data_IF_946438291874
#
_entry.id   IF_946438291874
#
_cell.length_a   1.000
_cell.length_b   1.000
_cell.length_c   1.000
_cell.angle_alpha   90.00
_cell.angle_beta   90.00
_cell.angle_gamma   90.00
#
_symmetry.space_group_name_H-M   'P 1'
#
loop_
_entity.id
_entity.type
_entity.pdbx_description
1 polymer ?
#
# COMPACT_ATOMS: atom_id res chain seq x y z
N UNK A 1 3.55 -22.66 18.49
CA UNK A 1 2.78 -21.99 19.49
C UNK A 1 1.62 -20.91 18.71
N UNK A 2 0.59 -20.81 18.93
CA UNK A 2 -0.33 -19.52 18.36
C UNK A 2 -0.67 -18.66 19.89
N UNK A 3 -0.85 -17.40 19.27
CA UNK A 3 -1.16 -16.21 20.89
C UNK A 3 -2.67 -15.63 20.07
N UNK A 4 -3.62 -16.24 20.58
CA UNK A 4 -5.31 -14.95 20.18
C UNK A 4 -5.05 -13.66 20.88
N UNK A 5 -4.80 -12.73 20.22
CA UNK A 5 -5.42 -11.50 21.16
C UNK A 5 -6.37 -11.11 20.95
N UNK A 6 -6.84 -10.15 22.36
CA UNK A 6 -8.59 -9.94 22.16
C UNK A 6 -8.86 -8.70 21.63
N UNK A 7 -8.04 -7.92 21.17
CA UNK A 7 -8.11 -6.75 20.37
C UNK A 7 -6.64 -6.25 19.54
N UNK A 8 -6.93 -4.98 18.57
CA UNK A 8 -5.45 -4.79 18.15
C UNK A 8 -4.74 -3.71 18.76
N UNK A 9 -4.87 -3.19 20.16
CA UNK A 9 -4.30 -3.08 21.12
C UNK A 9 -3.00 -3.87 22.11
N UNK A 10 -3.67 -4.97 21.98
CA UNK A 10 -2.87 -5.79 23.16
C UNK A 10 -1.70 -6.59 22.03
N UNK A 11 -2.51 -6.50 20.76
CA UNK A 11 -1.82 -6.96 19.76
C UNK A 11 -0.46 -6.34 19.15
N UNK A 12 -0.57 -5.21 18.84
CA UNK A 12 0.44 -4.22 18.67
C UNK A 12 1.50 -4.17 19.98
N UNK A 13 0.81 -3.89 21.31
CA UNK A 13 1.74 -3.95 22.04
C UNK A 13 3.02 -5.11 22.58
N UNK A 14 2.30 -6.32 22.48
CA UNK A 14 2.89 -7.34 22.22
C UNK A 14 4.61 -7.50 21.00
N UNK A 15 3.86 -6.63 20.47
CA UNK A 15 4.58 -7.31 18.56
C UNK A 15 5.29 -5.88 18.49
N UNK A 16 5.54 -5.03 19.41
CA UNK A 16 5.89 -3.27 18.97
C UNK A 16 7.12 -3.37 18.58
N UNK A 17 8.20 -4.28 18.92
CA UNK A 17 9.67 -4.15 18.74
C UNK A 17 9.89 -5.00 17.13
N UNK A 18 9.26 -5.77 16.97
CA UNK A 18 9.24 -6.67 15.81
C UNK A 18 8.39 -5.13 14.74
N UNK A 19 7.60 -4.85 15.05
CA UNK A 19 6.60 -4.00 13.86
C UNK A 19 7.17 -2.71 13.26
N UNK A 20 7.85 -2.41 15.03
CA UNK A 20 8.75 -0.68 14.83
C UNK A 20 10.16 -1.08 13.97
N UNK A 21 10.74 -2.10 14.27
CA UNK A 21 11.65 -3.02 12.71
C UNK A 21 11.34 -3.11 11.56
N UNK A 22 10.44 -3.77 11.45
CA UNK A 22 9.74 -3.62 10.15
C UNK A 22 9.06 -2.66 8.94
N UNK A 23 9.80 -1.42 9.75
CA UNK A 23 9.96 -0.61 9.31
C UNK A 23 8.24 -0.24 8.04
N UNK A 24 8.27 -0.45 6.71
CA UNK A 24 7.69 0.32 5.56
C UNK A 24 6.38 -1.10 6.01
N UNK A 25 6.39 -2.08 5.86
CA UNK A 25 5.55 -3.46 6.14
C UNK A 25 4.57 -2.81 7.14
N UNK A 26 5.11 -2.78 8.45
CA UNK A 26 4.32 -2.34 9.71
C UNK A 26 3.09 -1.39 9.92
N UNK A 27 3.21 0.06 9.12
CA UNK A 27 2.20 0.82 8.63
C UNK A 27 0.82 0.72 8.80
N UNK A 28 0.19 -0.50 8.25
CA UNK A 28 -0.77 -1.05 7.98
C UNK A 28 -1.22 -1.44 9.28
N UNK A 29 0.07 -2.40 9.41
CA UNK A 29 -0.72 -3.05 11.33
C UNK A 29 -0.92 -2.25 12.00
N UNK A 30 0.20 -1.16 12.23
CA UNK A 30 -0.59 -0.13 13.22
C UNK A 30 -2.19 0.94 13.04
N UNK A 31 -2.18 0.82 11.58
CA UNK A 31 -3.50 1.45 11.34
C UNK A 31 -4.71 0.58 11.52
N UNK A 32 -4.09 -0.46 11.14
CA UNK A 32 -5.60 -1.70 11.11
C UNK A 32 -5.81 -2.57 12.84
N UNK A 33 -4.82 -1.81 13.31
CA UNK A 33 -4.82 -2.47 14.88
C UNK A 33 -5.17 -1.63 15.71
N UNK A 34 -5.00 -0.36 15.90
CA UNK A 34 -5.66 0.53 16.50
C UNK A 34 -7.08 1.00 15.97
N UNK A 35 -7.51 0.18 15.36
CA UNK A 35 -8.80 -0.03 14.57
C UNK A 35 -9.57 -1.12 15.17
N UNK A 36 -8.60 -1.98 15.53
CA UNK A 36 -9.51 -3.32 16.01
C UNK A 36 -9.97 -3.69 17.31
N UNK A 37 -11.02 -3.03 17.90
CA UNK A 37 -11.78 -3.18 18.98
C UNK A 37 -12.05 -4.36 19.37
N UNK A 38 -12.50 -5.25 18.91
CA UNK A 38 -12.54 -6.91 19.48
C UNK A 38 -12.25 -7.75 18.35
N UNK A 39 -12.30 -8.89 19.02
CA UNK A 39 -12.10 -9.88 18.01
C UNK A 39 -13.60 -11.19 17.46
N UNK A 40 -13.43 -11.44 16.46
CA UNK A 40 -14.29 -12.54 16.04
C UNK A 40 -14.18 -13.84 14.93
N UNK A 41 -14.71 -14.25 13.91
CA UNK A 41 -14.29 -15.26 13.01
C UNK A 41 -14.08 -14.45 11.91
N UNK A 42 -14.31 -12.89 11.16
CA UNK A 42 -13.57 -12.02 10.26
C UNK A 42 -13.08 -10.54 10.90
N UNK A 43 -12.75 -10.34 11.97
CA UNK A 43 -11.68 -9.29 12.82
C UNK A 43 -10.92 -10.58 13.70
N UNK A 44 -9.44 -10.10 13.66
CA UNK A 44 -9.00 -10.86 14.50
C UNK A 44 -7.37 -10.72 14.47
N UNK A 45 -6.63 -10.69 15.31
CA UNK A 45 -5.05 -10.62 15.64
C UNK A 45 -4.32 -11.98 16.03
N UNK A 46 -3.09 -12.90 15.43
CA UNK A 46 -2.85 -13.82 15.72
C UNK A 46 -1.21 -13.48 15.51
N UNK A 47 -0.70 -14.95 16.35
CA UNK A 47 0.87 -14.72 16.07
C UNK A 47 1.16 -16.29 16.34
N UNK A 48 1.92 -16.81 15.51
CA UNK A 48 2.40 -17.98 15.21
C UNK A 48 4.08 -17.41 16.05
N UNK A 49 4.78 -18.46 16.72
CA UNK A 49 5.76 -18.58 17.49
C UNK A 49 6.60 -19.91 16.52
N UNK A 50 7.37 -20.07 16.37
CA UNK A 50 8.08 -21.51 16.05
C UNK A 50 9.70 -21.72 16.51
N UNK A 51 10.28 -21.59 17.56
CA UNK A 51 11.56 -21.16 18.05
C UNK A 51 12.16 -20.03 17.67
N UNK A 52 12.56 -19.16 17.70
CA UNK A 52 13.28 -17.87 17.07
C UNK A 52 12.60 -16.95 15.55
N UNK A 53 11.48 -17.31 15.40
CA UNK A 53 10.30 -17.28 14.46
C UNK A 53 9.00 -17.01 14.46
N UNK A 54 8.53 -16.10 13.84
CA UNK A 54 6.89 -15.56 14.00
C UNK A 54 6.99 -15.32 12.73
N UNK A 55 5.09 -15.40 13.11
CA UNK A 55 4.21 -14.45 11.81
C UNK A 55 2.82 -14.28 12.29
N UNK A 56 3.08 -13.16 12.21
CA UNK A 56 1.89 -12.28 12.42
C UNK A 56 0.73 -12.19 11.63
N UNK A 57 -0.29 -12.25 11.94
CA UNK A 57 -1.65 -12.29 11.05
C UNK A 57 -2.56 -10.97 11.66
N UNK A 58 -3.25 -10.10 10.95
CA UNK A 58 -4.32 -9.51 11.13
C UNK A 58 -5.52 -8.96 10.41
N UNK A 59 -6.62 -9.05 10.24
CA UNK A 59 -7.48 -9.38 9.98
C UNK A 59 -8.51 -7.97 10.32
N UNK A 60 -8.88 -7.04 9.62
CA UNK A 60 -9.85 -6.26 10.34
C UNK A 60 -10.97 -6.25 8.90
N UNK A 61 -12.43 -6.51 9.18
CA UNK A 61 -13.20 -6.33 7.89
C UNK A 61 -13.45 -4.73 7.75
N UNK A 62 -13.39 -4.16 6.08
CA UNK A 62 -13.36 -4.69 5.25
C UNK A 62 -11.99 -4.68 4.60
N UNK A 63 -11.04 -4.45 5.23
CA UNK A 63 -9.48 -4.13 4.35
C UNK A 63 -9.03 -5.99 4.36
N UNK A 64 -7.90 -5.56 3.43
CA UNK A 64 -6.99 -7.51 3.10
C UNK A 64 -6.54 -8.12 4.36
N UNK A 65 -6.47 -8.91 5.32
CA UNK A 65 -5.64 -9.65 5.73
C UNK A 65 -4.33 -9.05 5.62
N UNK A 66 -3.58 -8.62 6.36
CA UNK A 66 -1.84 -8.40 7.14
C UNK A 66 -1.31 -9.40 7.49
N UNK A 67 -0.45 -10.47 6.90
CA UNK A 67 0.58 -11.01 7.05
C UNK A 67 1.87 -10.90 6.63
N UNK A 68 2.64 -10.96 8.02
CA UNK A 68 4.25 -10.59 7.83
C UNK A 68 4.95 -11.21 8.94
N UNK A 69 5.89 -11.81 8.86
CA UNK A 69 6.86 -12.83 9.65
C UNK A 69 7.23 -13.84 8.90
N UNK A 70 8.09 -14.82 9.22
CA UNK A 70 8.32 -16.18 8.39
C UNK A 70 7.71 -16.92 7.93
N UNK A 71 7.89 -17.88 6.76
CA UNK A 71 7.30 -18.82 6.03
C UNK A 71 7.22 -20.16 7.14
N UNK A 72 8.45 -20.51 7.70
CA UNK A 72 8.22 -21.52 8.43
C UNK A 72 6.79 -21.62 9.31
N UNK A 73 6.46 -20.85 10.22
CA UNK A 73 5.10 -20.55 11.00
C UNK A 73 3.59 -20.77 10.29
N UNK A 74 4.04 -20.81 8.70
CA UNK A 74 2.46 -20.65 8.02
C UNK A 74 1.91 -21.96 7.71
N UNK A 75 2.16 -23.06 8.18
CA UNK A 75 1.69 -23.97 8.11
C UNK A 75 1.07 -24.51 9.09
N UNK A 76 1.38 -24.09 10.40
CA UNK A 76 0.59 -23.75 12.12
C UNK A 76 -0.47 -23.30 11.96
N UNK A 77 -0.07 -21.96 11.41
CA UNK A 77 -1.02 -20.56 11.21
C UNK A 77 -2.34 -20.99 10.52
N UNK A 78 -2.00 -21.49 9.13
CA UNK A 78 -3.19 -21.56 8.76
C UNK A 78 -4.02 -23.12 9.20
N UNK A 79 -3.14 -23.92 9.73
CA UNK A 79 -4.38 -24.86 10.55
C UNK A 79 -5.37 -24.38 11.62
N UNK A 80 -4.50 -23.65 12.49
CA UNK A 80 -4.78 -23.07 13.63
C UNK A 80 -6.49 -22.10 12.72
N UNK A 81 -6.06 -21.21 11.44
CA UNK A 81 -7.11 -20.49 11.91
C UNK A 81 -8.20 -21.28 10.75
N UNK A 82 -8.20 -22.06 10.28
CA UNK A 82 -8.86 -23.03 9.49
C UNK A 82 -9.36 -23.86 10.20
N UNK A 83 -9.30 -24.06 11.63
CA UNK A 83 -9.86 -24.96 12.97
C UNK A 83 -10.54 -24.65 13.61
N UNK A 84 -10.34 -23.24 13.88
CA UNK A 84 -10.91 -22.41 14.33
C UNK A 84 -12.32 -21.82 13.42
N UNK A 85 -12.35 -21.76 12.41
CA UNK A 85 -13.40 -21.32 11.51
C UNK A 85 -12.77 -19.84 11.15
N UNK A 86 -11.69 -19.60 11.13
CA UNK A 86 -10.87 -17.57 10.91
C UNK A 86 -11.45 -17.46 9.41
N UNK A 87 -12.08 -16.23 9.18
CA UNK A 87 -11.57 -15.93 7.42
C UNK A 87 -11.03 -15.28 7.44
N UNK A 88 -9.50 -15.80 6.74
CA UNK A 88 -8.45 -15.03 5.44
C UNK A 88 -9.32 -14.12 4.53
N UNK A 89 -10.39 -14.43 4.10
CA UNK A 89 -10.45 -13.44 2.62
C UNK A 89 -9.06 -12.93 2.10
N UNK A 90 -9.27 -12.20 1.16
CA UNK A 90 -8.34 -11.70 0.48
C UNK A 90 -7.07 -11.55 1.57
N UNK A 91 -5.57 -11.23 1.40
CA UNK A 91 -4.82 -10.89 2.21
C UNK A 91 -3.50 -10.24 1.37
N UNK A 92 -3.01 -9.20 1.79
CA UNK A 92 -1.63 -9.00 1.42
C UNK A 92 -0.19 -8.94 2.24
N UNK A 93 1.09 -9.47 1.68
CA UNK A 93 1.74 -10.10 2.33
C UNK A 93 3.27 -8.96 1.57
N UNK A 94 4.34 -9.65 1.64
CA UNK A 94 6.02 -9.80 0.86
C UNK A 94 5.71 -10.88 0.04
N UNK A 95 5.99 -10.48 -1.05
CA UNK A 95 5.83 -11.52 -2.50
C UNK A 95 5.91 -13.09 -2.05
N UNK A 96 7.15 -13.44 -1.71
CA UNK A 96 7.62 -14.77 -1.02
C UNK A 96 6.91 -15.14 -0.44
N UNK A 97 6.81 -14.82 1.28
CA UNK A 97 5.98 -15.31 2.23
C UNK A 97 4.46 -15.50 1.40
N UNK A 98 3.51 -14.33 0.79
CA UNK A 98 2.73 -14.86 0.17
C UNK A 98 2.58 -16.03 -0.45
N UNK A 99 3.24 -16.10 -1.17
CA UNK A 99 3.30 -17.16 -2.40
C UNK A 99 3.42 -18.81 -1.45
N UNK A 100 4.36 -18.94 -0.70
CA UNK A 100 4.00 -19.97 0.69
C UNK A 100 3.09 -20.06 1.01
N UNK A 101 2.08 -18.90 1.53
CA UNK A 101 0.79 -19.16 1.85
C UNK A 101 -0.44 -19.34 0.91
N UNK A 102 -0.29 -18.84 -0.12
CA UNK A 102 -0.84 -19.56 -1.55
C UNK A 102 -0.65 -21.03 -1.85
N UNK A 103 0.09 -21.45 -1.16
CA UNK A 103 0.84 -23.08 -1.86
C UNK A 103 -0.22 -23.72 -0.89
N UNK A 104 0.60 -23.32 0.34
CA UNK A 104 -0.17 -24.40 1.75
C UNK A 104 -2.06 -24.24 1.70
N UNK A 105 -2.59 -22.75 1.70
CA UNK A 105 -4.17 -22.98 1.29
C UNK A 105 -4.40 -23.47 0.31
N UNK A 106 -3.67 -23.67 -1.10
CA UNK A 106 -4.23 -24.22 -2.53
C UNK A 106 -4.09 -25.84 -2.55
N UNK A 107 -3.09 -26.48 -1.76
CA UNK A 107 -2.72 -27.62 -1.38
C UNK A 107 -3.57 -28.40 -0.43
N UNK A 108 -3.40 -27.68 0.40
CA UNK A 108 -3.62 -28.02 1.87
C UNK A 108 -5.56 -28.04 2.26
N UNK A 109 -6.37 -27.13 1.94
CA UNK A 109 -7.44 -26.56 2.16
C UNK A 109 -8.06 -26.24 0.54
N UNK A 110 -9.45 -25.95 0.95
CA UNK A 110 -10.53 -25.82 -0.30
C UNK A 110 -10.20 -24.38 -0.54
N UNK A 111 -9.64 -23.34 -0.63
CA UNK A 111 -9.17 -22.19 -0.80
C UNK A 111 -8.22 -21.94 -2.04
N UNK A 112 -8.66 -21.24 -2.92
CA UNK A 112 -7.58 -20.77 -4.35
C UNK A 112 -7.45 -19.50 -4.62
N UNK A 113 -6.44 -19.10 -4.59
CA UNK A 113 -6.12 -17.75 -4.32
C UNK A 113 -4.69 -17.06 -5.94
N UNK A 114 -5.37 -16.09 -6.23
CA UNK A 114 -4.49 -15.57 -7.02
C UNK A 114 -3.94 -14.07 -6.78
N UNK A 115 -2.83 -13.98 -7.86
CA UNK A 115 -1.89 -12.91 -7.34
C UNK A 115 -3.23 -11.38 -8.21
N UNK A 116 -3.62 -10.66 -7.24
CA UNK A 116 -4.31 -10.15 -8.11
C UNK A 116 -3.28 -8.45 -8.18
N UNK A 117 -2.54 -7.84 -7.69
CA UNK A 117 -1.87 -6.80 -7.86
C UNK A 117 -0.62 -7.30 -7.08
N UNK A 118 0.74 -7.05 -8.43
CA UNK A 118 1.91 -7.40 -7.42
C UNK A 118 3.00 -6.11 -7.71
N UNK A 119 3.04 -5.67 -6.78
CA UNK A 119 3.84 -4.36 -6.36
C UNK A 119 5.28 -3.92 -5.66
N UNK A 120 5.79 -3.07 -5.95
CA UNK A 120 7.35 -2.81 -5.72
C UNK A 120 7.30 -1.75 -5.20
N UNK A 121 7.15 -1.77 -3.41
CA UNK A 121 7.83 -0.38 -2.78
C UNK A 121 9.20 -0.10 -2.97
N UNK A 122 9.09 1.28 -2.97
CA UNK A 122 10.00 1.95 -3.31
C UNK A 122 10.29 3.21 -3.07
N UNK A 123 12.34 3.57 -2.99
CA UNK A 123 12.17 4.91 -1.99
C UNK A 123 13.14 5.39 -2.63
N UNK A 124 13.11 7.01 -2.34
CA UNK A 124 14.07 7.39 -3.57
C UNK A 124 14.72 8.49 -1.57
N UNK A 125 16.13 9.15 -1.86
CA UNK A 125 16.69 9.52 -0.70
C UNK A 125 17.36 10.42 -0.95
N UNK A 126 17.43 11.38 -2.41
CA UNK A 126 18.66 11.90 -2.88
C UNK A 126 17.52 12.74 -4.13
N UNK A 127 17.56 14.37 -3.98
CA UNK A 127 17.51 15.26 -5.14
C UNK A 127 18.65 14.54 -6.81
N UNK A 128 18.03 14.06 -7.33
CA UNK A 128 18.36 13.49 -8.76
C UNK A 128 18.42 14.97 -10.12
N UNK A 129 17.65 15.71 -10.12
CA UNK A 129 17.68 17.16 -11.10
C UNK A 129 16.36 17.86 -10.27
N UNK A 130 16.41 18.70 -10.74
CA UNK A 130 15.69 20.35 -10.40
C UNK A 130 13.96 20.06 -10.51
N UNK A 131 13.10 20.43 -9.58
CA UNK A 131 12.23 20.52 -9.52
C UNK A 131 11.51 21.47 -10.88
N UNK A 132 10.35 21.09 -11.67
CA UNK A 132 9.75 21.98 -12.69
C UNK A 132 9.09 23.25 -12.46
N UNK A 133 9.22 23.78 -12.65
CA UNK A 133 8.33 25.52 -12.58
C UNK A 133 6.62 25.20 -13.13
N UNK A 134 5.96 24.66 -13.72
CA UNK A 134 4.61 23.91 -13.76
C UNK A 134 4.38 23.43 -13.18
N UNK A 135 5.24 22.82 -11.74
CA UNK A 135 4.04 21.66 -10.91
C UNK A 135 3.87 23.05 -10.04
N UNK A 136 2.67 22.98 -9.42
CA UNK A 136 1.99 24.05 -8.81
C UNK A 136 1.10 23.16 -7.87
N UNK A 137 0.47 23.83 -6.40
CA UNK A 137 -0.07 22.76 -5.63
C UNK A 137 -1.74 23.51 -6.01
N UNK A 138 -2.54 21.98 -5.68
CA UNK A 138 -3.97 22.25 -5.86
C UNK A 138 -4.49 23.03 -4.95
N UNK A 139 -5.53 23.70 -5.10
CA UNK A 139 -6.39 24.60 -4.29
C UNK A 139 -7.72 24.38 -4.50
N UNK A 140 -8.58 24.97 -3.57
CA UNK A 140 -9.76 24.16 -3.48
C UNK A 140 -10.75 24.15 -4.19
N UNK A 141 -10.63 24.98 -5.26
CA UNK A 141 -11.50 25.03 -6.48
C UNK A 141 -11.09 24.01 -7.35
N UNK A 142 -9.85 23.08 -7.50
CA UNK A 142 -9.71 21.88 -8.06
C UNK A 142 -10.16 20.49 -7.58
N UNK A 143 -10.67 20.56 -6.71
CA UNK A 143 -11.44 19.48 -6.14
C UNK A 143 -12.53 18.87 -6.88
N UNK A 144 -13.31 19.36 -7.81
CA UNK A 144 -14.23 18.48 -8.96
C UNK A 144 -13.62 18.31 -9.95
N UNK A 145 -12.59 19.12 -10.53
CA UNK A 145 -11.85 18.42 -11.48
C UNK A 145 -10.30 17.33 -10.84
N UNK A 146 -9.66 17.63 -9.84
CA UNK A 146 -9.17 16.03 -9.38
C UNK A 146 -10.53 15.04 -9.45
N UNK A 147 -11.62 15.15 -8.94
CA UNK A 147 -12.38 14.44 -8.34
C UNK A 147 -12.63 13.46 -10.27
N UNK A 148 -13.63 14.19 -11.03
CA UNK A 148 -13.41 13.68 -12.25
C UNK A 148 -12.51 12.62 -12.63
N UNK A 149 -11.06 13.26 -12.61
CA UNK A 149 -10.23 12.65 -12.96
C UNK A 149 -9.76 11.04 -12.68
N UNK A 150 -9.58 11.45 -10.74
CA UNK A 150 -9.93 10.53 -10.60
C UNK A 150 -10.53 8.59 -10.41
N UNK A 151 -12.33 9.57 -10.61
CA UNK A 151 -13.01 8.32 -11.48
C UNK A 151 -12.52 7.89 -12.87
N UNK A 152 -11.88 8.42 -13.76
CA UNK A 152 -11.33 7.87 -14.87
C UNK A 152 -10.01 7.07 -14.53
N UNK A 153 -9.32 7.50 -13.47
CA UNK A 153 -7.95 6.83 -13.13
C UNK A 153 -8.70 5.72 -12.66
N UNK A 154 -9.55 5.33 -12.22
CA UNK A 154 -9.90 4.05 -11.55
C UNK A 154 -10.26 2.85 -12.33
N UNK A 155 -11.01 3.93 -13.35
CA UNK A 155 -10.81 2.76 -14.68
C UNK A 155 -10.22 2.14 -15.54
N UNK A 156 -9.25 2.89 -15.62
CA UNK A 156 -7.84 3.30 -16.68
C UNK A 156 -7.11 2.29 -16.14
N UNK A 157 -7.56 1.92 -14.53
CA UNK A 157 -6.34 0.99 -13.70
C UNK A 157 -6.96 -0.16 -13.11
N UNK A 158 -8.55 -0.08 -13.60
CA UNK A 158 -9.19 -1.93 -13.40
C UNK A 158 -9.17 -1.30 -11.65
N UNK A 159 -9.24 -0.28 -11.25
CA UNK A 159 -9.38 -0.66 -9.53
C UNK A 159 -11.40 -0.54 -9.64
N UNK A 160 -11.61 -1.29 -8.58
CA UNK A 160 -13.53 -1.33 -7.83
C UNK A 160 -13.49 -0.63 -7.15
N UNK A 161 -13.06 0.12 -6.45
CA UNK A 161 -12.99 0.74 -4.74
C UNK A 161 -13.17 2.43 -5.94
N UNK A 162 -14.91 2.96 -4.91
CA UNK A 162 -15.32 4.06 -4.92
C UNK A 162 -14.32 5.17 -4.78
N UNK A 163 -14.44 6.23 -5.42
CA UNK A 163 -13.38 7.45 -4.98
C UNK A 163 -14.37 8.41 -4.24
N UNK A 164 -14.30 8.99 -3.31
CA UNK A 164 -14.90 9.67 -2.42
C UNK A 164 -14.72 11.13 -2.58
N UNK A 165 -15.66 11.94 -2.72
CA UNK A 165 -15.01 13.16 -3.20
C UNK A 165 -15.02 14.12 -2.08
N UNK A 166 -15.62 13.81 -0.58
CA UNK A 166 -14.93 14.29 0.54
C UNK A 166 -13.79 14.08 0.77
N UNK A 167 -13.16 13.31 0.35
CA UNK A 167 -11.85 12.48 1.06
C UNK A 167 -10.48 12.72 -0.21
N UNK A 168 -11.07 13.93 -1.35
CA UNK A 168 -10.45 14.61 -2.14
C UNK A 168 -10.25 16.02 -1.36
N UNK A 169 -10.77 16.65 -0.90
CA UNK A 169 -11.69 17.70 -0.32
C UNK A 169 -10.49 17.79 1.16
N UNK A 170 -10.92 17.07 1.84
CA UNK A 170 -9.98 16.63 2.53
C UNK A 170 -8.54 16.66 2.86
N UNK A 171 -8.11 16.26 1.36
CA UNK A 171 -6.32 15.67 1.11
C UNK A 171 -6.07 17.23 -0.12
N UNK A 172 -7.04 17.94 -0.23
CA UNK A 172 -6.31 18.85 -1.76
C UNK A 172 -5.63 19.57 -1.38
N UNK A 173 -4.91 20.15 -0.28
CA UNK A 173 -3.25 20.45 0.11
C UNK A 173 -2.48 19.93 -0.25
N UNK A 174 -2.33 17.77 -0.17
CA UNK A 174 -1.22 17.49 -0.86
C UNK A 174 -1.24 17.25 -1.69
N UNK A 175 -2.04 17.62 -3.07
CA UNK A 175 -2.09 17.88 -4.66
C UNK A 175 -0.81 18.37 -4.76
N UNK A 176 -0.22 18.12 -6.11
CA UNK A 176 0.60 19.12 -7.12
C UNK A 176 0.36 18.51 -8.19
N UNK A 177 0.48 19.55 -8.90
CA UNK A 177 -0.96 19.76 -10.14
C UNK A 177 0.43 19.97 -11.61
N UNK A 178 -0.40 19.92 -12.51
CA UNK A 178 0.65 21.04 -13.74
C UNK A 178 -0.56 21.03 -14.73
N UNK A 179 -1.11 21.94 -14.87
CA UNK A 179 -2.06 22.75 -15.55
C UNK A 179 -1.50 23.34 -17.13
N UNK A 180 -2.81 22.84 -17.91
CA UNK A 180 -2.41 23.22 -19.59
C UNK A 180 -3.68 23.75 -20.20
N UNK A 181 -3.88 24.79 -20.76
CA UNK A 181 -5.20 25.30 -21.09
C UNK A 181 -6.18 25.51 -20.27
N UNK A 182 -5.96 25.81 -19.24
CA UNK A 182 -6.84 25.99 -17.91
C UNK A 182 -7.26 24.67 -17.27
N UNK A 183 -6.69 23.22 -18.07
CA UNK A 183 -7.33 21.57 -17.17
C UNK A 183 -5.87 21.40 -17.04
N UNK A 184 -6.44 20.91 -15.27
CA UNK A 184 -5.51 20.06 -14.94
C UNK A 184 -5.02 18.69 -15.57
N UNK A 185 -3.75 18.80 -16.38
CA UNK A 185 -3.55 17.57 -16.91
C UNK A 185 -2.78 16.69 -17.02
N UNK A 186 -2.11 16.70 -15.33
CA UNK A 186 -1.45 15.61 -14.20
C UNK A 186 -1.29 16.07 -12.95
N UNK A 187 -1.27 14.59 -12.33
CA UNK A 187 -1.34 15.31 -10.73
C UNK A 187 -0.56 14.28 -10.29
N UNK A 188 0.02 14.35 -8.65
CA UNK A 188 -0.45 13.58 -7.79
C UNK A 188 -0.36 13.74 -6.87
N UNK A 189 -0.49 13.11 -4.99
CA UNK A 189 -0.26 13.43 -4.00
C UNK A 189 0.52 12.99 -3.00
N UNK A 190 1.18 13.32 -1.92
CA UNK A 190 1.69 12.98 -0.87
C UNK A 190 1.63 13.15 0.53
N UNK A 191 1.42 11.71 1.20
CA UNK A 191 1.33 12.11 2.75
C UNK A 191 1.93 11.51 3.74
N UNK A 192 2.69 12.20 5.02
CA UNK A 192 3.34 11.63 5.76
C UNK A 192 2.94 10.47 5.97
N UNK A 193 3.91 8.87 6.64
CA UNK A 193 3.29 7.39 6.49
C UNK A 193 4.36 7.22 7.77
N UNK A 194 5.26 7.80 8.34
CA UNK A 194 6.02 7.64 9.16
C UNK A 194 6.41 8.68 9.95
N UNK A 195 7.00 9.15 10.97
CA UNK A 195 8.36 10.02 11.09
C UNK A 195 9.44 10.63 10.21
N UNK A 196 9.82 9.56 9.67
CA UNK A 196 10.66 9.25 8.67
C UNK A 196 10.44 9.52 7.12
N UNK A 197 8.87 9.48 7.15
CA UNK A 197 8.86 8.81 5.46
C UNK A 197 7.73 9.69 5.44
N UNK A 198 7.69 9.92 3.48
CA UNK A 198 6.21 10.55 2.90
C UNK A 198 5.93 9.42 1.79
N UNK A 199 4.97 8.88 1.56
CA UNK A 199 4.34 8.17 0.67
C UNK A 199 3.48 9.11 -0.32
N UNK A 200 3.83 9.36 -1.95
CA UNK A 200 3.85 9.30 -3.09
C UNK A 200 2.88 8.68 -3.98
N UNK A 201 1.36 9.09 -3.94
CA UNK A 201 0.21 7.91 -3.99
C UNK A 201 -0.76 9.02 -5.63
N UNK A 202 -1.71 8.50 -6.18
CA UNK A 202 -2.60 8.98 -7.20
C UNK A 202 -2.00 9.49 -8.05
N UNK A 203 -0.67 8.75 -8.60
CA UNK A 203 0.13 9.68 -9.91
C UNK A 203 -0.96 9.27 -11.18
N UNK A 204 -1.25 10.57 -11.82
CA UNK A 204 -2.17 10.50 -12.88
C UNK A 204 -1.99 11.45 -13.78
N UNK A 205 -1.79 11.28 -14.96
CA UNK A 205 -1.68 12.20 -16.12
C UNK A 205 -3.05 11.73 -17.40
N UNK A 206 -3.88 12.45 -17.78
CA UNK A 206 -4.70 12.44 -18.35
C UNK A 206 -4.31 12.05 -19.82
N UNK A 207 -4.79 10.98 -20.97
CA UNK A 207 -4.66 9.87 -21.40
C UNK A 207 -3.92 10.70 -22.83
N UNK A 208 -5.23 11.90 -23.59
CA UNK A 208 -4.71 12.82 -24.60
C UNK A 208 -3.05 13.68 -23.96
N UNK A 209 -2.63 13.75 -23.07
CA UNK A 209 -1.51 14.01 -22.29
C UNK A 209 0.03 13.54 -22.04
N UNK A 210 -0.55 12.09 -22.38
CA UNK A 210 0.89 10.62 -21.86
C UNK A 210 1.45 10.97 -22.69
N UNK A 211 2.90 10.56 -22.81
CA UNK A 211 4.34 10.93 -23.27
C UNK A 211 4.68 12.07 -23.48
N UNK A 212 4.61 12.97 -22.69
CA UNK A 212 5.21 14.21 -22.71
C UNK A 212 5.88 14.62 -21.36
N UNK A 213 6.32 12.94 -20.68
CA UNK A 213 7.06 13.29 -19.10
C UNK A 213 6.16 13.99 -17.92
N UNK A 214 4.90 14.41 -18.03
CA UNK A 214 4.10 15.40 -17.00
C UNK A 214 4.31 14.67 -15.81
N UNK A 215 3.81 13.02 -15.43
CA UNK A 215 4.08 11.95 -14.18
C UNK A 215 5.37 12.76 -13.55
N UNK A 216 6.29 12.28 -14.59
CA UNK A 216 8.05 12.40 -14.43
C UNK A 216 7.92 14.10 -13.29
N UNK A 217 7.54 15.36 -14.14
CA UNK A 217 7.57 16.68 -12.88
C UNK A 217 6.97 16.76 -12.19
N UNK A 218 5.59 16.34 -12.03
CA UNK A 218 4.85 16.02 -11.16
C UNK A 218 5.68 15.30 -9.72
N UNK A 219 6.19 14.18 -9.85
CA UNK A 219 6.42 12.88 -8.78
C UNK A 219 8.02 13.74 -8.64
N UNK A 220 8.61 14.15 -9.29
CA UNK A 220 9.95 14.83 -8.92
C UNK A 220 10.15 16.07 -8.12
N UNK A 221 9.06 16.88 -8.56
CA UNK A 221 8.71 17.69 -7.62
C UNK A 221 8.44 17.50 -6.64
N UNK A 222 7.80 16.27 -5.98
CA UNK A 222 6.84 15.88 -4.54
C UNK A 222 8.19 15.34 -3.55
N UNK A 223 8.84 15.01 -5.02
CA UNK A 223 10.35 13.98 -4.18
C UNK A 223 11.48 14.82 -3.81
N UNK A 224 11.40 16.27 -4.56
CA UNK A 224 12.47 17.07 -4.04
C UNK A 224 11.81 17.67 -2.94
N UNK A 225 10.46 18.30 -2.62
CA UNK A 225 9.89 18.86 -1.15
C UNK A 225 9.90 17.95 -0.31
N UNK A 226 9.39 16.24 -0.58
CA UNK A 226 10.08 15.56 0.78
C UNK A 226 11.17 15.05 1.16
N UNK A 227 12.01 15.15 0.06
CA UNK A 227 13.85 15.36 1.30
C UNK A 227 14.23 16.38 1.47
N UNK A 228 13.89 17.53 0.88
CA UNK A 228 13.85 19.05 1.48
C UNK A 228 13.26 18.93 3.11
N UNK A 229 12.32 18.30 2.99
CA UNK A 229 11.59 18.32 4.41
C UNK A 229 12.69 17.15 5.56
N UNK A 230 13.88 16.98 4.73
CA UNK A 230 14.43 15.81 5.62
C UNK A 230 14.14 14.41 5.36
N UNK A 231 12.50 14.07 4.70
CA UNK A 231 12.25 12.94 4.72
C UNK A 231 12.61 11.90 3.37
N UNK A 232 11.65 10.53 3.88
CA UNK A 232 12.14 9.73 2.72
C UNK A 232 11.03 9.35 1.98
N UNK A 233 11.12 9.45 0.39
CA UNK A 233 10.26 9.59 -0.68
C UNK A 233 9.94 7.82 -1.02
N UNK A 234 8.84 7.35 -0.53
CA UNK A 234 8.35 6.17 -1.11
C UNK A 234 7.10 6.42 -2.07
N UNK A 235 6.70 5.07 -2.83
CA UNK A 235 5.77 4.95 -3.37
C UNK A 235 5.55 3.42 -3.61
N UNK A 236 4.51 2.93 -3.73
CA UNK A 236 4.32 1.37 -4.34
C UNK A 236 4.28 1.43 -6.18
N UNK A 237 4.30 0.86 -6.77
CA UNK A 237 4.13 0.58 -8.39
C UNK A 237 4.03 -0.61 -8.56
N UNK A 238 3.08 -0.76 -9.61
CA UNK A 238 2.77 -2.51 -10.50
C UNK A 238 3.72 -2.63 -10.99
N UNK A 239 4.33 -4.01 -10.35
CA UNK A 239 5.31 -4.84 -11.70
C UNK A 239 4.60 -4.60 -12.86
N UNK A 240 3.46 -4.78 -13.46
CA UNK A 240 3.38 -4.49 -14.64
C UNK A 240 3.04 -2.98 -15.27
N UNK A 241 3.34 -1.99 -14.82
CA UNK A 241 3.43 -1.10 -14.85
C UNK A 241 4.74 -0.52 -15.33
N UNK A 242 5.28 -0.99 -17.32
CA UNK A 242 6.90 0.02 -17.29
C UNK A 242 7.28 1.26 -17.25
N UNK A 243 6.27 1.81 -17.98
CA UNK A 243 5.94 3.39 -17.89
C UNK A 243 6.42 3.68 -16.58
N UNK A 244 5.25 3.57 -15.43
CA UNK A 244 5.66 3.96 -13.79
C UNK A 244 6.91 3.71 -13.54
N UNK A 245 7.16 1.90 -13.47
CA UNK A 245 8.43 1.66 -12.90
C UNK A 245 9.92 2.39 -13.96
N UNK A 246 10.04 2.76 -15.01
CA UNK A 246 11.04 3.65 -16.01
C UNK A 246 10.84 4.82 -15.54
N UNK A 247 9.81 5.55 -15.07
CA UNK A 247 9.64 6.72 -14.80
C UNK A 247 10.46 7.07 -13.63
N UNK A 248 9.77 6.32 -12.08
CA UNK A 248 10.36 6.14 -10.90
C UNK A 248 11.69 5.98 -10.74
N UNK A 249 12.16 4.74 -11.89
CA UNK A 249 13.92 4.49 -11.16
C UNK A 249 14.59 5.52 -11.62
N UNK A 250 13.78 6.62 -13.28
CA UNK A 250 14.89 7.39 -13.77
C UNK A 250 14.88 8.58 -12.62
N UNK A 251 14.22 8.54 -11.59
CA UNK A 251 13.87 9.79 -10.48
C UNK A 251 14.80 8.90 -9.08
N UNK A 252 15.62 8.29 -9.61
CA UNK A 252 16.62 7.40 -8.72
C UNK A 252 15.69 7.03 -7.05
N UNK A 253 14.48 6.27 -7.45
CA UNK A 253 13.35 5.19 -6.97
C UNK A 253 14.44 4.27 -7.12
N UNK A 254 14.44 3.30 -5.58
CA UNK A 254 15.34 1.95 -5.53
C UNK A 254 14.30 1.15 -5.08
N UNK A 255 13.93 -0.22 -5.56
CA UNK A 255 12.93 -0.85 -4.87
C UNK A 255 13.58 -1.63 -3.86
N UNK A 256 12.89 -1.48 -2.30
CA UNK A 256 13.29 -2.16 -1.28
C UNK A 256 13.07 -3.70 -0.81
N UNK A 257 11.48 -4.06 -0.92
CA UNK A 257 10.93 -5.14 -1.40
C UNK A 257 9.70 -5.41 -2.60
N UNK A 258 9.44 -6.83 -2.72
CA UNK A 258 8.12 -6.52 -3.39
C UNK A 258 6.53 -7.13 -2.57
N UNK A 259 5.64 -6.69 -2.54
CA UNK A 259 4.78 -6.96 -2.26
C UNK A 259 3.48 -7.54 -2.59
N UNK A 260 2.47 -8.27 -2.81
CA UNK A 260 1.67 -8.84 -3.76
C UNK A 260 -0.12 -8.92 -2.67
N UNK A 261 -1.11 -8.41 -3.22
CA UNK A 261 -2.53 -8.61 -2.87
C UNK A 261 -2.74 -10.24 -3.76
N UNK A 262 -3.32 -11.19 -2.90
CA UNK A 262 -3.45 -11.84 -3.23
C UNK A 262 -5.62 -12.36 -3.02
N UNK A 263 -6.25 -12.60 -4.24
CA UNK A 263 -7.54 -12.90 -3.90
C UNK A 263 -8.10 -13.79 -3.67
N UNK A 264 -9.22 -14.29 -2.84
CA UNK A 264 -9.97 -15.93 -2.93
C UNK A 264 -10.78 -15.16 -3.86
N UNK A 265 -10.97 -17.19 -4.47
CA UNK A 265 -11.45 -17.05 -5.66
C UNK A 265 -12.57 -18.56 -4.98
N UNK A 266 -13.59 -18.26 -5.48
CA UNK A 266 -14.73 -19.76 -5.14
C UNK A 266 -14.17 -20.72 -6.20
N UNK A 267 -14.02 -22.02 -5.76
CA UNK A 267 -14.32 -23.09 -6.01
C UNK A 267 -15.31 -23.53 -6.94
#
# INVERSE_FOLDING_TARGET
>A
MIIEYKNGKEFINDNLDTLSNARYQANLFFTNGNTLMKTDENNFALKCIQDDKFLLVLRLVPRNTLIYGDEVCVREMIRYISDKGYNINNYLSESTLGNTIKDVLTNGYDFQYYKALEMDFMEARKITESSSDEVEKAKDTDVDEIFECMKKFIIDVGIIDEVKREKIEDNISLYRIIRKDNKIVSFAKFKETSDDTMNISDVYTRSEYRGQKLAKKVVNAIKNEIIEKGKIATLNVDQKNPISNHVYQSLGFKKVFSQTEYRKVNK
#
